data_IF_346973305015
#
_entry.id   IF_346973305015
#
_cell.length_a   1.000
_cell.length_b   1.000
_cell.length_c   1.000
_cell.angle_alpha   90.00
_cell.angle_beta   90.00
_cell.angle_gamma   90.00
#
_symmetry.space_group_name_H-M   'P 1'
#
loop_
_entity.id
_entity.type
_entity.pdbx_description
1 polymer ?
#
# COMPACT_ATOMS: atom_id res chain seq x y z
N UNK A 1 1.71 0.90 -21.29
CA UNK A 1 3.02 1.76 -21.14
C UNK A 1 3.99 0.88 -21.42
N UNK A 2 5.45 1.19 -21.97
CA UNK A 2 6.46 0.86 -21.79
C UNK A 2 7.34 0.19 -20.43
N UNK A 3 6.41 1.13 -19.82
CA UNK A 3 7.09 1.32 -18.35
C UNK A 3 6.38 1.38 -17.25
N UNK A 4 5.13 0.58 -17.66
CA UNK A 4 4.20 0.41 -16.39
C UNK A 4 4.44 -0.61 -15.30
N UNK A 5 5.24 -1.73 -15.52
CA UNK A 5 5.53 -2.66 -14.47
C UNK A 5 6.55 -1.65 -13.96
N UNK A 6 7.92 -1.40 -14.40
CA UNK A 6 8.75 -0.66 -13.57
C UNK A 6 8.03 0.14 -12.70
N UNK A 7 7.08 0.90 -13.01
CA UNK A 7 6.53 2.14 -12.33
C UNK A 7 6.05 1.22 -11.25
N UNK A 8 5.08 0.22 -11.21
CA UNK A 8 4.11 -0.68 -10.40
C UNK A 8 5.06 -1.35 -9.42
N UNK A 9 6.24 -1.33 -9.17
CA UNK A 9 6.95 -2.26 -8.83
C UNK A 9 8.30 -1.11 -8.05
N UNK A 10 7.94 -0.01 -8.22
CA UNK A 10 8.83 1.23 -7.88
C UNK A 10 7.96 1.74 -6.56
N UNK A 11 6.79 1.73 -7.20
CA UNK A 11 5.56 2.53 -6.32
C UNK A 11 5.37 1.05 -4.99
N UNK A 12 5.01 0.07 -5.42
CA UNK A 12 5.42 -1.11 -4.17
C UNK A 12 6.46 -0.87 -3.04
N UNK A 13 7.49 -0.65 -3.59
CA UNK A 13 8.60 -1.13 -2.75
C UNK A 13 8.89 0.53 -1.98
N UNK A 14 7.79 1.74 -3.00
CA UNK A 14 7.73 2.68 -1.86
C UNK A 14 6.77 2.80 -1.00
N UNK A 15 5.79 1.98 -1.08
CA UNK A 15 4.74 1.55 -0.43
C UNK A 15 5.42 1.21 0.77
N UNK A 16 6.35 0.02 1.01
CA UNK A 16 6.95 -0.54 2.28
C UNK A 16 8.16 0.44 3.05
N UNK A 17 8.42 1.81 1.72
CA UNK A 17 9.38 2.42 2.75
C UNK A 17 8.37 3.41 3.64
N UNK A 18 7.25 3.50 3.24
CA UNK A 18 6.20 4.82 3.80
C UNK A 18 5.75 3.99 5.09
N UNK A 19 5.88 2.62 5.41
CA UNK A 19 5.26 1.92 6.41
C UNK A 19 6.06 2.24 7.49
N UNK A 20 7.72 2.95 7.17
CA UNK A 20 8.77 3.39 8.39
C UNK A 20 8.28 4.94 9.00
N UNK A 21 7.65 5.39 7.75
CA UNK A 21 7.39 6.84 8.33
C UNK A 21 6.25 7.22 8.92
N UNK A 22 6.60 8.36 10.04
CA UNK A 22 5.29 8.94 10.97
C UNK A 22 3.83 9.10 10.01
N UNK A 23 2.99 8.16 10.29
CA UNK A 23 1.87 8.24 9.83
C UNK A 23 0.52 9.51 10.47
N UNK A 24 0.71 9.27 12.14
CA UNK A 24 -0.13 10.36 12.98
C UNK A 24 0.59 10.32 13.77
N UNK A 25 0.28 11.64 14.73
CA UNK A 25 0.57 11.74 16.11
C UNK A 25 -0.61 12.05 16.64
N UNK A 26 -0.09 11.42 17.86
CA UNK A 26 -1.72 11.65 19.06
C UNK A 26 -1.54 12.94 20.00
N UNK A 27 -1.80 13.79 20.21
CA UNK A 27 -1.00 14.50 21.01
C UNK A 27 -1.16 14.21 22.47
N UNK A 28 -2.41 13.75 23.22
CA UNK A 28 -2.63 13.19 24.31
C UNK A 28 -2.00 11.96 24.79
N UNK A 29 -1.30 11.18 24.11
CA UNK A 29 -0.26 10.09 24.50
C UNK A 29 1.45 10.56 23.95
N UNK A 30 1.34 11.35 23.36
CA UNK A 30 2.55 12.25 22.96
C UNK A 30 3.53 11.10 22.12
N UNK A 31 2.68 10.56 21.24
CA UNK A 31 3.20 8.92 20.59
C UNK A 31 2.63 9.35 18.68
N UNK A 32 3.79 9.16 18.19
CA UNK A 32 4.24 9.34 16.53
C UNK A 32 3.95 7.60 16.42
N UNK A 33 2.65 7.35 15.95
CA UNK A 33 2.07 6.45 14.74
C UNK A 33 2.72 6.01 13.67
N UNK A 34 3.57 5.03 13.18
CA UNK A 34 4.14 4.14 12.33
C UNK A 34 2.93 3.56 11.77
N UNK A 35 3.52 2.49 10.44
CA UNK A 35 2.75 1.60 9.95
C UNK A 35 3.69 0.31 10.80
N UNK A 36 4.55 0.29 11.51
CA UNK A 36 4.98 -0.93 12.35
C UNK A 36 4.43 -0.69 13.78
N UNK A 37 4.67 0.29 14.27
CA UNK A 37 4.57 0.44 15.74
C UNK A 37 3.53 1.55 15.76
N UNK A 38 2.68 1.17 16.96
CA UNK A 38 1.00 2.09 17.16
C UNK A 38 1.40 2.29 18.46
N UNK A 39 2.83 1.98 18.74
CA UNK A 39 2.99 2.28 20.33
C UNK A 39 2.17 1.45 21.30
N UNK A 40 1.40 2.49 22.64
CA UNK A 40 0.17 2.37 23.42
C UNK A 40 -1.42 2.01 22.59
N UNK A 41 -1.42 2.25 21.59
CA UNK A 41 -2.58 2.09 21.20
C UNK A 41 -3.24 0.37 20.39
N UNK A 42 -4.10 -0.02 20.77
CA UNK A 42 -4.41 -1.19 20.34
C UNK A 42 -5.21 -1.75 18.92
N UNK A 43 -4.48 -0.60 17.92
CA UNK A 43 -4.49 -0.97 16.52
C UNK A 43 -3.47 -1.89 15.97
N UNK A 44 -2.82 -2.28 16.38
CA UNK A 44 -2.00 -3.88 16.18
C UNK A 44 -0.75 -3.09 15.07
N UNK A 45 0.25 -3.85 14.20
CA UNK A 45 0.63 -3.37 13.24
C UNK A 45 0.06 -3.26 11.78
N UNK A 46 -0.37 -1.69 11.41
CA UNK A 46 -1.25 -1.53 10.28
C UNK A 46 -0.20 -2.29 9.25
N UNK A 47 1.03 -1.52 9.02
CA UNK A 47 1.88 -1.65 8.10
C UNK A 47 1.63 -3.00 7.49
N UNK A 48 2.06 -3.85 8.17
CA UNK A 48 2.59 -4.91 8.32
C UNK A 48 1.85 -5.94 6.74
N UNK A 49 0.19 -5.79 6.83
CA UNK A 49 -0.72 -6.44 5.76
C UNK A 49 -0.09 -5.26 4.69
N UNK A 50 -0.69 -4.52 4.92
CA UNK A 50 0.39 -3.31 3.43
C UNK A 50 1.83 -4.11 2.87
N UNK A 51 2.75 -3.80 3.87
CA UNK A 51 4.18 -4.41 3.41
C UNK A 51 3.57 -5.81 2.80
N UNK A 52 3.15 -6.72 3.02
CA UNK A 52 2.69 -8.10 2.69
C UNK A 52 2.24 -7.89 1.19
N UNK A 53 1.22 -7.04 1.00
CA UNK A 53 0.59 -7.08 -0.64
C UNK A 53 1.26 -6.58 -1.12
N UNK A 54 2.26 -5.14 -0.73
CA UNK A 54 3.27 -4.69 -1.79
C UNK A 54 4.30 -5.15 -2.18
N UNK A 55 4.62 -6.30 -1.21
CA UNK A 55 5.81 -7.73 -1.77
C UNK A 55 5.66 -8.48 -2.81
N UNK A 56 4.00 -8.55 -2.43
CA UNK A 56 2.90 -9.59 -3.17
C UNK A 56 2.53 -8.79 -4.65
N UNK A 57 2.35 -8.07 -4.55
CA UNK A 57 2.08 -7.32 -5.91
C UNK A 57 3.20 -6.44 -6.78
N UNK A 58 4.06 -6.53 -6.22
CA UNK A 58 5.94 -6.83 -6.71
C UNK A 58 6.59 -7.58 -7.62
N UNK A 59 6.15 -8.69 -6.71
CA UNK A 59 6.85 -10.14 -7.52
C UNK A 59 5.24 -10.62 -8.06
N UNK A 60 4.32 -10.37 -8.53
CA UNK A 60 3.22 -10.52 -9.36
C UNK A 60 3.85 -9.75 -10.69
N UNK A 61 4.28 -8.62 -10.51
CA UNK A 61 4.22 -7.32 -11.38
C UNK A 61 5.86 -7.94 -12.40
N UNK A 62 6.63 -8.78 -11.84
CA UNK A 62 7.46 -9.64 -12.22
C UNK A 62 6.93 -10.59 -13.78
N UNK A 63 6.45 -11.48 -13.21
CA UNK A 63 5.54 -12.61 -13.71
C UNK A 63 4.84 -12.42 -14.83
N UNK A 64 5.57 -12.30 -16.25
CA UNK A 64 4.30 -12.23 -17.48
C UNK A 64 3.55 -13.02 -17.71
N UNK A 65 2.85 -13.96 -16.81
CA UNK A 65 1.36 -15.04 -16.91
C UNK A 65 0.34 -13.83 -16.70
N UNK A 66 -0.11 -14.16 -17.28
CA UNK A 66 -1.47 -13.47 -17.50
C UNK A 66 -2.69 -14.01 -16.08
N UNK A 67 -2.45 -15.20 -15.58
CA UNK A 67 -2.99 -15.41 -14.21
C UNK A 67 -2.45 -14.18 -13.24
N UNK A 68 -1.08 -14.69 -13.58
CA UNK A 68 -0.61 -13.21 -12.40
C UNK A 68 -1.00 -11.29 -12.20
N UNK A 69 -1.19 -11.55 -13.56
CA UNK A 69 -1.63 -9.84 -13.79
C UNK A 69 -2.99 -9.81 -13.17
N UNK A 70 -4.16 -10.93 -13.65
CA UNK A 70 -5.44 -10.73 -13.35
C UNK A 70 -5.47 -11.09 -11.61
N UNK A 71 -4.65 -11.94 -11.24
CA UNK A 71 -4.17 -11.90 -9.31
C UNK A 71 -4.09 -10.51 -8.76
N UNK A 72 -2.73 -9.67 -9.95
CA UNK A 72 -2.49 -8.65 -8.94
C UNK A 72 -3.37 -7.68 -8.79
N UNK A 73 -4.45 -7.12 -10.00
CA UNK A 73 -5.16 -6.39 -9.92
C UNK A 73 -6.06 -6.53 -8.28
N UNK A 74 -6.57 -7.68 -8.25
CA UNK A 74 -7.06 -8.53 -6.63
C UNK A 74 -6.68 -8.23 -5.52
N UNK A 75 -5.39 -8.40 -5.76
CA UNK A 75 -4.16 -7.82 -4.88
C UNK A 75 -4.19 -6.51 -4.05
N UNK A 76 -4.07 -5.54 -5.42
CA UNK A 76 -4.13 -3.86 -5.48
C UNK A 76 -5.01 -3.90 -5.08
N UNK A 77 -6.26 -3.95 -5.71
CA UNK A 77 -7.91 -3.68 -5.02
C UNK A 77 -7.85 -4.16 -3.54
N UNK A 78 -7.63 -5.04 -3.32
CA UNK A 78 -7.42 -5.45 -1.43
C UNK A 78 -6.34 -4.59 -0.86
N UNK A 79 -5.19 -4.28 -1.26
CA UNK A 79 -4.38 -2.84 -1.06
C UNK A 79 -4.54 -1.41 -0.98
N UNK A 80 -5.13 -1.14 -1.84
CA UNK A 80 -6.03 0.03 -1.36
C UNK A 80 -6.70 0.26 -0.64
N UNK A 81 -8.22 -0.85 -0.31
CA UNK A 81 -9.11 -0.99 0.45
C UNK A 81 -8.26 -0.59 1.70
N UNK A 82 -7.98 -1.85 2.07
CA UNK A 82 -6.58 -1.67 3.34
C UNK A 82 -6.23 -0.44 3.43
N UNK A 83 -5.40 0.51 2.58
CA UNK A 83 -4.72 1.43 2.84
C UNK A 83 -6.29 2.53 3.33
N UNK A 84 -7.12 2.82 2.58
CA UNK A 84 -8.26 3.27 3.09
C UNK A 84 -8.69 3.22 4.70
N UNK A 85 -9.22 1.84 4.70
CA UNK A 85 -9.06 1.32 6.22
C UNK A 85 -8.54 2.55 7.24
N UNK A 86 -7.02 2.12 6.91
CA UNK A 86 -6.32 2.68 7.67
C UNK A 86 -6.20 4.10 7.77
N UNK A 87 -6.05 4.85 6.66
CA UNK A 87 -6.47 6.38 6.54
C UNK A 87 -7.63 7.10 7.62
N UNK A 88 -8.58 6.13 7.58
CA UNK A 88 -10.00 6.18 7.99
C UNK A 88 -9.75 5.98 9.84
N UNK A 89 -9.11 4.80 10.26
CA UNK A 89 -9.02 5.03 11.33
C UNK A 89 -8.24 5.37 11.90
N UNK A 90 -6.58 6.02 11.36
CA UNK A 90 -5.80 6.43 12.12
C UNK A 90 -6.35 7.81 11.92
N UNK A 91 -7.05 8.55 11.17
CA UNK A 91 -7.59 9.85 10.89
C UNK A 91 -8.62 10.26 11.85
N UNK A 92 -9.43 9.33 12.61
CA UNK A 92 -10.72 9.34 13.24
C UNK A 92 -9.98 9.94 15.21
N UNK A 93 -11.23 10.86 15.63
CA UNK A 93 -10.84 11.24 16.94
C UNK A 93 -10.99 9.82 17.98
N UNK A 94 -10.75 9.38 18.75
CA UNK A 94 -11.49 9.05 19.31
C UNK A 94 -10.86 9.18 20.70
N UNK A 95 -12.41 8.98 21.86
CA UNK A 95 -12.07 9.92 23.30
C UNK A 95 -11.96 11.20 23.35
N UNK A 96 -12.37 12.32 22.42
CA UNK A 96 -12.05 13.38 22.31
C UNK A 96 -10.50 13.77 21.75
N UNK A 97 -9.30 13.26 21.33
CA UNK A 97 -7.92 13.15 21.07
C UNK A 97 -8.03 13.11 19.75
N UNK A 98 -7.61 14.16 18.81
CA UNK A 98 -7.70 13.94 17.65
C UNK A 98 -6.42 14.02 16.88
N UNK A 99 -6.17 13.13 16.06
CA UNK A 99 -4.83 12.76 15.49
C UNK A 99 -4.17 13.83 14.55
N UNK A 100 -3.40 14.34 14.87
CA UNK A 100 -2.61 15.17 13.38
C UNK A 100 -2.12 14.08 12.34
N UNK A 101 -2.40 14.35 11.30
CA UNK A 101 -2.01 13.53 10.07
C UNK A 101 -1.19 14.29 9.39
N UNK A 102 0.00 12.90 9.19
CA UNK A 102 1.46 13.37 8.92
C UNK A 102 1.52 13.09 7.65
N UNK A 103 2.58 13.23 7.07
CA UNK A 103 2.51 12.90 5.37
C UNK A 103 2.24 11.49 4.97
N UNK A 104 3.04 10.35 6.11
CA UNK A 104 3.06 8.94 5.54
C UNK A 104 1.23 8.31 5.54
N UNK A 105 0.58 9.12 5.79
CA UNK A 105 -1.03 9.02 5.98
C UNK A 105 -1.59 9.03 4.35
N UNK A 106 -1.01 10.33 3.90
CA UNK A 106 -1.05 10.72 2.29
C UNK A 106 -0.53 10.17 1.25
N UNK A 107 0.97 9.80 1.72
CA UNK A 107 1.55 9.20 1.16
C UNK A 107 1.04 6.90 0.59
N UNK A 108 0.67 6.99 1.66
CA UNK A 108 0.44 5.39 1.24
C UNK A 108 -0.85 5.14 0.42
N UNK A 109 -2.07 6.18 1.10
CA UNK A 109 -2.78 5.89 0.00
C UNK A 109 -2.49 6.33 -1.52
N UNK A 110 -2.10 7.57 -1.94
CA UNK A 110 -1.94 7.79 -3.17
C UNK A 110 -0.72 6.84 -3.58
N UNK A 111 0.15 6.02 -2.87
CA UNK A 111 0.63 5.22 -4.00
C UNK A 111 0.48 3.82 -3.88
N UNK A 112 -0.42 3.44 -3.45
CA UNK A 112 -1.73 2.21 -3.03
C UNK A 112 -2.08 2.64 -4.33
N UNK A 113 -3.26 3.73 -4.84
CA UNK A 113 -3.79 3.96 -5.95
C UNK A 113 -2.76 4.12 -7.02
N UNK A 114 -2.02 4.53 -6.97
CA UNK A 114 -0.75 4.38 -8.13
C UNK A 114 -0.46 2.77 -8.11
N UNK A 115 -0.63 2.13 -7.58
CA UNK A 115 -0.48 0.04 -7.52
C UNK A 115 -1.26 -0.07 -8.31
N UNK A 116 -2.02 0.36 -7.77
CA UNK A 116 -3.80 -0.51 -8.68
C UNK A 116 -3.67 0.07 -9.79
N UNK A 117 -3.50 1.70 -10.20
CA UNK A 117 -3.69 1.91 -11.80
C UNK A 117 -2.72 1.35 -12.56
N UNK A 118 -1.27 1.36 -11.94
CA UNK A 118 -0.56 0.54 -12.49
C UNK A 118 -0.70 -1.51 -12.76
N UNK A 119 -1.47 -1.43 -11.91
CA UNK A 119 -1.73 -3.06 -12.16
C UNK A 119 -2.84 -3.34 -13.22
N UNK A 120 -3.69 -1.96 -13.67
CA UNK A 120 -4.81 -2.29 -15.26
C UNK A 120 -3.58 -2.44 -16.37
N UNK A 121 -2.54 -1.63 -16.28
CA UNK A 121 -1.71 -1.51 -17.68
C UNK A 121 -0.75 -2.15 -18.10
N UNK A 122 -0.66 -3.92 -17.65
CA UNK A 122 0.68 -4.24 -17.50
C UNK A 122 1.08 -4.53 -19.13
N UNK A 123 2.44 -5.01 -19.31
CA UNK A 123 2.86 -4.99 -20.81
C UNK A 123 2.53 -6.69 -21.28
N UNK A 124 1.64 -6.39 -21.82
CA UNK A 124 1.89 -8.18 -22.46
C UNK A 124 2.18 -7.87 -23.90
N UNK A 125 3.41 -9.18 -24.00
CA UNK A 125 4.08 -9.98 -24.87
C UNK A 125 3.17 -10.96 -25.51
N UNK A 126 2.24 -10.73 -26.29
CA UNK A 126 1.53 -11.74 -27.23
C UNK A 126 1.86 -12.28 -27.84
N UNK A 127 2.97 -12.49 -28.04
CA UNK A 127 3.45 -13.89 -28.97
C UNK A 127 4.21 -14.80 -28.70
N UNK A 128 4.45 -16.31 -29.20
CA UNK A 128 4.74 -17.12 -29.07
C UNK A 128 4.86 -18.48 -27.49
N UNK A 129 3.59 -18.78 -27.62
CA UNK A 129 3.52 -20.66 -28.18
C UNK A 129 2.19 -20.90 -28.12
N UNK A 130 1.75 -21.26 -29.53
CA UNK A 130 1.03 -22.54 -29.77
C UNK A 130 1.71 -23.46 -29.63
N UNK A 131 1.60 -24.80 -28.56
CA UNK A 131 2.34 -25.31 -28.15
C UNK A 131 0.96 -26.21 -26.68
#
# INVERSE_FOLDING_TARGET
MKHSQSIGIIAALALIGVCFLPWSYIPGLQATLTGMNTGVTHFGRPGLLTMVLAALSAVLFLIPKIWAKRTNVVISAVGISWAVRNFLLLSACLMGDCPEKRAGLYLILLLSFVVLLMSFFPKLDVNKKED
#
